data_IF_607526830588
#
_entry.id   IF_607526830588
#
_cell.length_a   1.000
_cell.length_b   1.000
_cell.length_c   1.000
_cell.angle_alpha   90.00
_cell.angle_beta   90.00
_cell.angle_gamma   90.00
#
_symmetry.space_group_name_H-M   'P 1'
#
loop_
_entity.id
_entity.type
_entity.pdbx_description
1 polymer ?
#
# COMPACT_ATOMS: atom_id res chain seq x y z
N UNK A 1 9.80 6.17 14.88
CA UNK A 1 9.38 5.78 13.90
C UNK A 1 9.32 4.50 13.35
N UNK A 2 8.03 3.79 12.87
CA UNK A 2 8.38 2.48 12.84
C UNK A 2 8.30 2.29 11.48
N UNK A 3 9.31 1.20 10.84
CA UNK A 3 9.15 0.78 9.18
C UNK A 3 8.38 0.46 9.18
N UNK A 4 7.18 1.44 7.88
CA UNK A 4 6.56 0.86 6.76
C UNK A 4 6.76 0.47 5.28
N UNK A 5 5.83 -0.74 5.07
CA UNK A 5 6.00 -0.94 3.50
C UNK A 5 5.01 -0.82 2.51
N UNK A 6 4.74 0.15 1.87
CA UNK A 6 3.57 0.55 0.97
C UNK A 6 3.49 0.00 -0.87
N UNK A 7 2.65 -1.30 -0.29
CA UNK A 7 2.55 -1.99 -1.83
C UNK A 7 1.40 -1.49 -2.47
N UNK A 8 1.41 -1.61 -3.79
CA UNK A 8 0.60 -0.85 -4.93
C UNK A 8 0.23 -2.12 -5.99
N UNK A 9 -0.78 -2.38 -6.49
CA UNK A 9 -0.34 -3.54 -7.67
C UNK A 9 1.34 -3.28 -8.69
N UNK A 10 1.42 -2.20 -9.38
CA UNK A 10 2.25 -2.50 -9.91
C UNK A 10 2.95 -0.77 -10.05
N UNK A 11 4.17 -1.02 -10.38
CA UNK A 11 5.29 0.43 -10.69
C UNK A 11 4.65 1.12 -11.21
N UNK A 12 4.79 2.62 -11.26
CA UNK A 12 4.36 3.49 -13.09
C UNK A 12 5.45 3.66 -13.74
N UNK A 13 4.70 4.28 -15.10
CA UNK A 13 5.76 4.31 -16.18
C UNK A 13 6.95 4.79 -16.07
N UNK A 14 7.14 6.13 -14.70
CA UNK A 14 7.97 6.90 -14.88
C UNK A 14 7.83 7.50 -13.67
N UNK A 15 9.17 7.16 -12.81
CA UNK A 15 9.21 7.25 -11.25
C UNK A 15 11.01 8.51 -11.56
N UNK A 16 10.44 9.64 -10.56
CA UNK A 16 11.54 10.38 -10.59
C UNK A 16 12.70 9.78 -9.81
N UNK A 17 11.64 9.25 -8.47
CA UNK A 17 13.09 8.73 -7.47
C UNK A 17 11.65 7.24 -6.71
N UNK A 18 12.28 6.65 -6.12
CA UNK A 18 12.17 5.56 -4.98
C UNK A 18 10.75 5.79 -4.15
N UNK A 19 10.62 6.93 -3.77
CA UNK A 19 9.49 7.71 -3.19
C UNK A 19 8.28 8.76 -3.95
N UNK A 20 8.49 8.65 -5.02
CA UNK A 20 7.83 9.62 -6.46
C UNK A 20 6.44 9.26 -6.51
N UNK A 21 5.76 9.09 -5.28
CA UNK A 21 4.03 8.65 -5.21
C UNK A 21 3.36 10.26 -4.90
N UNK A 22 3.09 11.30 -5.56
CA UNK A 22 2.37 12.46 -5.48
C UNK A 22 1.55 12.74 -4.19
N UNK A 23 0.44 11.77 -4.50
CA UNK A 23 -1.04 11.63 -3.63
C UNK A 23 -0.80 11.02 -2.84
N UNK A 24 0.08 9.98 -2.75
CA UNK A 24 0.29 9.18 -1.28
C UNK A 24 1.09 10.12 -0.48
N UNK A 25 2.13 11.03 -0.79
CA UNK A 25 2.86 11.62 0.00
C UNK A 25 2.29 13.00 -0.15
N UNK A 26 1.17 13.42 -0.46
CA UNK A 26 0.40 14.17 0.07
C UNK A 26 -0.09 14.03 1.25
N UNK A 27 -0.94 12.96 1.08
CA UNK A 27 -2.00 12.11 2.69
C UNK A 27 -0.74 12.07 3.83
N UNK A 28 0.75 11.54 3.45
CA UNK A 28 1.88 11.36 4.65
C UNK A 28 1.86 12.78 4.99
N UNK A 29 2.12 13.63 4.32
CA UNK A 29 2.43 15.51 4.77
C UNK A 29 1.26 15.62 5.45
N UNK A 30 -0.57 15.11 5.56
CA UNK A 30 -1.53 15.88 6.00
C UNK A 30 -1.61 15.24 7.41
N UNK A 31 -0.70 14.33 7.75
CA UNK A 31 -0.11 13.52 8.64
C UNK A 31 1.42 14.15 9.54
N UNK A 32 1.94 15.11 9.23
CA UNK A 32 2.82 15.63 9.80
C UNK A 32 4.06 14.42 9.50
N UNK A 33 3.76 13.95 8.41
CA UNK A 33 5.49 12.97 7.98
C UNK A 33 6.04 13.53 6.95
N UNK A 34 7.41 14.38 7.22
CA UNK A 34 8.34 14.96 6.50
C UNK A 34 8.80 13.86 5.59
N UNK A 35 9.45 14.52 4.12
CA UNK A 35 9.93 13.72 3.40
C UNK A 35 11.58 12.82 3.76
N UNK A 36 11.75 13.49 4.81
CA UNK A 36 13.09 12.98 5.21
C UNK A 36 13.05 11.57 6.12
N UNK A 37 11.90 11.60 6.90
CA UNK A 37 10.76 10.52 7.63
C UNK A 37 10.63 9.35 6.54
N UNK A 38 9.89 9.78 5.23
CA UNK A 38 9.78 9.15 3.96
C UNK A 38 10.76 8.38 3.87
N UNK A 39 11.79 8.93 3.29
CA UNK A 39 12.93 8.54 3.11
C UNK A 39 13.71 7.45 3.92
N UNK A 40 13.48 7.63 4.97
CA UNK A 40 14.26 7.23 6.14
C UNK A 40 13.88 5.90 6.69
N UNK A 41 11.98 5.99 6.81
CA UNK A 41 11.63 4.63 7.49
C UNK A 41 10.42 4.14 6.60
N UNK A 42 9.81 4.44 5.34
CA UNK A 42 9.27 4.09 4.14
C UNK A 42 9.15 3.12 3.03
N UNK A 43 9.10 2.65 2.46
CA UNK A 43 9.56 1.59 1.40
C UNK A 43 8.44 1.83 0.28
N UNK A 44 8.23 1.65 -0.92
CA UNK A 44 7.18 1.82 -1.62
C UNK A 44 7.36 0.75 -3.10
N UNK A 45 6.44 -0.25 -2.53
CA UNK A 45 7.01 -1.60 -3.33
C UNK A 45 5.66 -1.84 -4.13
N UNK A 46 5.46 -2.63 -5.19
CA UNK A 46 4.13 -2.86 -5.67
C UNK A 46 4.07 -5.01 -6.42
N UNK A 47 2.96 -5.59 -5.78
CA UNK A 47 3.09 -6.54 -6.61
C UNK A 47 3.82 -7.30 -7.97
N UNK A 48 3.71 -6.10 -8.85
CA UNK A 48 4.33 -6.13 -9.87
C UNK A 48 5.31 -5.25 -9.62
N UNK A 49 6.97 -5.60 -10.06
CA UNK A 49 7.68 -4.40 -10.14
C UNK A 49 7.84 -3.51 -11.54
N UNK A 50 6.94 -3.66 -12.65
CA UNK A 50 7.52 -3.16 -13.69
C UNK A 50 5.77 -2.44 -14.12
N UNK A 51 5.97 -1.80 -15.03
CA UNK A 51 4.66 -1.12 -15.56
C UNK A 51 4.20 -1.87 -16.53
N UNK A 52 3.03 -2.30 -16.04
CA UNK A 52 2.02 -3.25 -17.13
C UNK A 52 1.51 -2.93 -18.39
N UNK A 53 1.91 -1.07 -18.65
CA UNK A 53 1.02 -0.59 -19.69
C UNK A 53 -0.39 -0.17 -18.93
N UNK A 54 -1.18 0.75 -19.70
CA UNK A 54 -2.10 1.37 -19.45
C UNK A 54 -3.26 1.33 -20.56
N UNK A 55 -4.49 0.91 -20.62
CA UNK A 55 -5.43 1.84 -21.26
C UNK A 55 -6.89 2.58 -20.59
N UNK A 56 -7.24 3.24 -21.31
CA UNK A 56 -8.26 4.71 -20.73
C UNK A 56 -7.43 5.62 -19.49
N UNK A 57 -6.16 5.85 -19.77
CA UNK A 57 -5.55 6.23 -18.71
C UNK A 57 -5.78 5.40 -17.45
N UNK A 58 -6.07 4.41 -17.58
CA UNK A 58 -5.47 3.44 -15.56
C UNK A 58 -4.62 2.34 -16.46
N UNK A 59 -3.75 1.90 -15.34
CA UNK A 59 -2.59 0.75 -15.65
C UNK A 59 -3.86 -0.10 -15.55
N UNK A 60 -3.32 -1.02 -16.55
CA UNK A 60 -3.49 -2.44 -16.93
C UNK A 60 -3.13 -3.33 -15.44
N UNK A 61 -4.23 -4.28 -14.87
CA UNK A 61 -4.19 -4.70 -13.73
C UNK A 61 -3.52 -5.91 -14.06
N UNK A 62 -2.77 -5.99 -12.96
CA UNK A 62 -1.48 -7.30 -13.61
C UNK A 62 -2.24 -8.50 -13.13
N UNK A 63 -1.86 -9.54 -13.95
CA UNK A 63 -2.94 -11.03 -13.78
C UNK A 63 -2.21 -11.90 -12.67
N UNK A 64 -2.83 -12.94 -12.66
CA UNK A 64 -2.43 -13.69 -11.62
C UNK A 64 -1.19 -14.40 -11.85
N UNK A 65 -0.88 -14.64 -12.34
CA UNK A 65 0.47 -15.20 -13.19
C UNK A 65 1.67 -13.90 -12.78
N UNK A 66 1.35 -12.91 -13.48
CA UNK A 66 2.50 -12.09 -12.86
C UNK A 66 2.87 -12.00 -11.65
N UNK A 67 1.50 -11.83 -10.85
CA UNK A 67 1.69 -11.57 -9.59
C UNK A 67 2.09 -12.70 -9.16
N UNK A 68 1.77 -14.07 -9.04
CA UNK A 68 2.96 -15.28 -8.64
C UNK A 68 4.33 -15.36 -9.29
N UNK A 69 5.08 -14.56 -9.98
CA UNK A 69 5.78 -15.00 -10.74
C UNK A 69 6.83 -14.16 -10.07
N UNK A 70 6.78 -12.35 -9.53
CA UNK A 70 7.00 -11.59 -9.00
C UNK A 70 7.15 -11.59 -7.40
N UNK A 71 6.10 -12.55 -6.84
CA UNK A 71 6.17 -13.17 -5.40
C UNK A 71 7.54 -13.35 -4.81
N UNK A 72 8.53 -14.11 -4.99
CA UNK A 72 9.54 -14.38 -4.51
C UNK A 72 10.32 -12.65 -4.58
N UNK A 73 10.27 -11.63 -4.85
CA UNK A 73 10.90 -10.46 -4.85
C UNK A 73 10.29 -9.67 -4.19
N UNK A 74 9.07 -9.83 -4.14
CA UNK A 74 8.29 -9.11 -2.86
C UNK A 74 8.55 -9.31 -1.92
N UNK A 75 8.62 -10.79 -2.02
CA UNK A 75 9.26 -11.14 -0.18
C UNK A 75 10.03 -11.16 -0.03
N UNK A 76 11.43 -10.94 -0.99
CA UNK A 76 12.65 -10.61 -0.45
C UNK A 76 12.95 -9.14 -0.16
N UNK A 77 12.08 -7.98 -0.37
CA UNK A 77 12.22 -6.31 -0.39
C UNK A 77 11.25 -6.30 0.98
N UNK A 78 10.86 -7.56 1.50
CA UNK A 78 9.89 -7.17 2.97
C UNK A 78 10.97 -7.76 3.78
N UNK A 79 11.37 -8.98 3.39
CA UNK A 79 12.40 -9.41 4.49
C UNK A 79 13.38 -8.60 4.38
N UNK A 80 14.28 -7.88 3.57
CA UNK A 80 15.76 -7.12 3.71
C UNK A 80 15.17 -5.88 4.20
N UNK A 81 14.17 -5.55 3.95
CA UNK A 81 13.44 -3.83 4.68
C UNK A 81 13.27 -3.94 6.06
N UNK A 82 12.16 -5.22 6.63
CA UNK A 82 11.83 -5.74 7.74
C UNK A 82 11.06 -4.80 8.78
N UNK A 83 9.99 -4.64 7.53
CA UNK A 83 9.23 -3.75 8.07
C UNK A 83 8.34 -4.13 9.40
N UNK A 84 7.88 -3.05 10.12
CA UNK A 84 6.80 -3.72 11.12
C UNK A 84 5.14 -3.46 10.81
N UNK A 85 5.07 -2.45 9.87
CA UNK A 85 3.77 -2.05 9.46
C UNK A 85 3.97 -2.74 7.51
N UNK A 86 2.98 -2.85 7.07
CA UNK A 86 2.47 -3.26 5.79
C UNK A 86 0.95 -2.44 5.18
N UNK A 87 1.45 -1.62 4.27
CA UNK A 87 0.12 -0.68 4.26
C UNK A 87 0.05 -1.20 2.69
N UNK A 88 -1.03 -2.15 2.31
CA UNK A 88 -1.23 -2.49 0.98
C UNK A 88 -2.37 -1.33 0.19
N UNK A 89 -2.24 -1.30 -0.59
CA UNK A 89 -2.81 0.17 -1.70
C UNK A 89 -4.11 -0.06 -2.85
N UNK A 90 -5.31 -0.30 -2.83
CA UNK A 90 -5.90 -1.10 -2.98
C UNK A 90 -6.59 -2.27 -2.92
N UNK A 91 -7.78 -2.65 -4.09
CA UNK A 91 -8.11 -3.59 -3.46
C UNK A 91 -7.29 -5.17 -3.99
N UNK A 92 -6.81 -4.94 -5.22
CA UNK A 92 -5.72 -6.09 -5.53
C UNK A 92 -4.81 -6.11 -4.44
N UNK A 93 -3.94 -5.34 -4.13
CA UNK A 93 -2.74 -5.64 -2.66
C UNK A 93 -3.23 -5.93 -1.78
N UNK A 94 -4.50 -5.28 -1.55
CA UNK A 94 -4.88 -5.51 -0.13
C UNK A 94 -5.30 -7.47 0.13
N UNK A 95 -6.41 -7.86 -1.05
CA UNK A 95 -6.63 -9.19 -1.13
C UNK A 95 -5.25 -10.50 -1.46
N UNK A 96 -4.32 -10.11 -1.99
CA UNK A 96 -3.17 -10.41 -1.72
C UNK A 96 -2.36 -10.74 -0.35
N UNK A 97 -2.73 -9.67 -0.08
CA UNK A 97 -1.77 -9.01 1.24
C UNK A 97 -2.42 -9.97 2.48
N UNK A 98 -3.57 -9.72 2.16
CA UNK A 98 -4.25 -10.72 3.53
C UNK A 98 -5.26 -11.93 2.86
N UNK A 99 -4.17 -12.64 1.79
CA UNK A 99 -4.47 -13.79 1.48
C UNK A 99 -5.78 -13.85 1.55
N UNK A 100 -6.85 -12.88 0.81
CA UNK A 100 -8.37 -13.39 0.97
C UNK A 100 -9.06 -12.54 -0.17
N UNK A 101 -10.46 -12.97 -0.86
CA UNK A 101 -10.98 -12.19 -1.63
C UNK A 101 -11.38 -10.81 -0.75
N UNK A 102 -11.41 -9.37 -1.57
CA UNK A 102 -11.65 -8.52 -0.91
C UNK A 102 -13.08 -8.21 -1.37
N UNK A 103 -14.58 -8.02 -1.62
CA UNK A 103 -15.53 -7.88 -2.15
C UNK A 103 -15.56 -6.30 -2.59
N UNK A 104 -15.94 -5.82 -1.40
CA UNK A 104 -15.89 -3.84 -0.93
C UNK A 104 -14.58 -3.42 -0.42
N UNK A 105 -14.27 -2.61 -0.65
CA UNK A 105 -12.80 -1.65 -0.24
C UNK A 105 -13.46 -1.16 1.17
N UNK A 106 -14.61 -0.82 1.11
CA UNK A 106 -15.08 0.08 2.27
C UNK A 106 -14.90 -0.98 3.56
N UNK A 107 -15.00 -1.72 3.53
CA UNK A 107 -14.97 -3.11 4.53
C UNK A 107 -13.74 -3.17 5.28
N UNK A 108 -12.96 -2.84 4.75
CA UNK A 108 -11.46 -2.54 5.42
C UNK A 108 -10.80 -1.62 5.34
N UNK A 109 -11.00 -0.67 4.81
CA UNK A 109 -10.50 0.66 5.15
C UNK A 109 -10.78 0.92 6.47
N UNK A 110 -9.95 1.74 6.93
CA UNK A 110 -10.08 2.33 8.47
C UNK A 110 -10.07 0.97 8.93
N UNK A 111 -9.58 -0.10 8.98
CA UNK A 111 -9.18 -1.01 9.87
C UNK A 111 -7.91 -1.33 9.86
N UNK A 112 -7.17 -2.01 11.09
CA UNK A 112 -5.73 -2.44 11.01
C UNK A 112 -5.81 -4.28 11.28
N UNK A 113 -5.54 -5.49 10.64
CA UNK A 113 -5.17 -6.42 10.98
C UNK A 113 -3.79 -7.09 11.36
N UNK A 114 -3.59 -8.13 12.02
CA UNK A 114 -2.28 -8.47 12.93
C UNK A 114 -1.81 -10.10 11.82
N UNK A 115 -1.43 -10.10 11.02
CA UNK A 115 -1.19 -11.25 9.67
C UNK A 115 0.28 -11.33 9.38
N UNK A 116 0.30 -12.76 8.65
CA UNK A 116 1.65 -13.05 8.01
C UNK A 116 1.81 -12.45 6.57
N UNK A 117 1.79 -11.38 6.19
CA UNK A 117 1.50 -11.19 4.71
C UNK A 117 2.26 -11.65 4.19
N UNK A 118 1.98 -12.81 2.87
CA UNK A 118 2.67 -13.35 2.30
C UNK A 118 3.83 -14.58 2.43
N UNK A 119 3.52 -14.69 4.10
CA UNK A 119 4.57 -15.09 4.81
C UNK A 119 5.81 -14.75 4.63
N UNK A 120 6.22 -13.31 4.57
CA UNK A 120 7.57 -13.01 3.88
C UNK A 120 8.44 -13.31 5.63
N UNK A 121 7.73 -13.19 6.53
CA UNK A 121 8.77 -12.90 7.66
C UNK A 121 8.23 -13.92 8.46
N UNK A 122 9.22 -14.68 9.46
CA UNK A 122 8.53 -15.49 11.25
C UNK A 122 7.37 -14.91 11.95
N UNK A 123 7.07 -14.01 11.66
CA UNK A 123 5.98 -12.86 12.42
C UNK A 123 4.85 -12.35 11.81
N UNK A 124 4.08 -12.04 12.94
CA UNK A 124 2.60 -11.32 12.26
C UNK A 124 3.34 -10.09 12.20
N UNK A 125 2.43 -9.10 11.19
CA UNK A 125 2.77 -7.74 10.71
C UNK A 125 1.22 -6.79 11.12
N UNK A 126 1.71 -5.74 11.38
CA UNK A 126 0.52 -4.96 11.37
C UNK A 126 0.30 -4.32 9.95
N UNK A 127 -1.32 -4.33 9.57
CA UNK A 127 -1.55 -4.30 8.18
C UNK A 127 -2.95 -3.71 8.37
N UNK A 128 -2.46 -2.12 7.38
CA UNK A 128 -3.55 -0.64 7.50
C UNK A 128 -3.91 -0.48 5.84
N UNK A 129 -4.71 -0.77 5.37
CA UNK A 129 -5.23 -0.97 4.24
C UNK A 129 -5.35 0.59 3.95
N UNK A 130 -4.75 0.83 2.79
CA UNK A 130 -5.49 2.65 2.44
C UNK A 130 -5.92 2.09 0.80
N UNK A 131 -6.81 3.09 0.36
CA UNK A 131 -7.49 3.79 -1.05
C UNK A 131 -6.18 3.67 -2.01
N UNK A 132 -6.43 2.85 -3.21
CA UNK A 132 -5.85 3.18 -4.03
C UNK A 132 -5.24 4.74 -4.52
N UNK A 133 -4.37 5.55 -4.36
CA UNK A 133 -4.27 6.74 -4.91
C UNK A 133 -5.12 7.55 -6.11
N UNK A 134 -5.29 6.92 -7.38
CA UNK A 134 -5.91 7.44 -8.45
C UNK A 134 -7.17 7.94 -8.27
N UNK A 135 -6.56 9.04 -8.86
CA UNK A 135 -7.98 10.04 -9.41
C UNK A 135 -8.93 9.53 -10.48
N UNK A 136 -8.90 8.10 -10.99
CA UNK A 136 -9.36 7.95 -11.88
C UNK A 136 -10.88 6.73 -11.00
N UNK A 137 -10.42 7.13 -9.66
CA UNK A 137 -11.55 6.17 -9.02
C UNK A 137 -12.84 6.97 -8.10
N UNK A 138 -13.71 7.02 -8.65
CA UNK A 138 -15.06 7.73 -7.90
C UNK A 138 -14.94 7.13 -6.29
N UNK A 139 -14.14 6.56 -5.78
CA UNK A 139 -14.67 5.86 -4.59
C UNK A 139 -14.35 7.00 -3.66
N UNK A 140 -13.66 8.14 -3.94
CA UNK A 140 -13.00 8.98 -3.27
C UNK A 140 -13.71 10.20 -3.51
N UNK A 141 -14.33 10.00 -4.09
CA UNK A 141 -15.60 11.56 -3.85
C UNK A 141 -17.18 11.10 -3.31
N UNK A 142 -17.08 9.51 -2.74
CA UNK A 142 -18.25 9.65 -2.19
C UNK A 142 -18.01 9.74 -0.50
N UNK A 143 -18.77 10.65 -0.08
CA UNK A 143 -18.75 11.31 1.29
C UNK A 143 -18.29 10.38 2.33
N UNK A 144 -19.13 9.17 2.76
CA UNK A 144 -18.64 7.96 3.67
C UNK A 144 -17.56 7.55 3.31
N UNK A 145 -16.72 7.44 1.84
CA UNK A 145 -15.42 7.16 1.92
C UNK A 145 -14.49 8.34 2.02
N UNK A 146 -14.86 9.34 2.32
CA UNK A 146 -13.70 10.26 2.47
C UNK A 146 -13.02 10.35 4.17
N UNK A 147 -14.63 9.75 4.63
CA UNK A 147 -14.19 9.70 6.61
C UNK A 147 -13.28 8.33 6.48
N UNK A 148 -13.58 7.18 5.97
CA UNK A 148 -12.72 5.75 5.91
C UNK A 148 -11.58 6.35 5.69
N UNK A 149 -11.05 6.94 4.67
CA UNK A 149 -9.22 7.62 3.88
C UNK A 149 -9.06 7.89 5.77
N UNK A 150 -9.63 9.55 6.60
CA UNK A 150 -9.45 10.00 7.53
C UNK A 150 -9.44 8.74 8.65
N UNK A 151 -9.76 7.81 9.00
CA UNK A 151 -9.46 6.85 9.95
C UNK A 151 -8.74 6.10 9.54
N UNK A 152 -8.07 5.92 8.31
CA UNK A 152 -7.00 4.80 7.68
C UNK A 152 -5.61 5.66 8.03
N UNK A 153 -5.54 6.58 7.73
CA UNK A 153 -4.73 7.54 8.06
C UNK A 153 -4.33 7.79 9.13
N UNK A 154 -5.18 8.16 10.49
CA UNK A 154 -5.28 8.22 11.41
C UNK A 154 -4.64 7.03 12.10
N UNK A 155 -5.65 5.79 11.97
CA UNK A 155 -4.71 4.62 12.22
C UNK A 155 -3.50 4.15 11.82
N UNK A 156 -3.09 4.49 10.87
CA UNK A 156 -1.51 4.64 10.24
C UNK A 156 -0.66 5.69 11.30
N UNK A 157 -1.09 6.88 10.88
CA UNK A 157 -0.19 7.81 11.86
C UNK A 157 -0.25 7.63 13.47
N UNK A 158 -1.01 6.66 13.83
CA UNK A 158 -1.04 6.31 15.81
C UNK A 158 0.04 4.78 15.60
N UNK A 159 0.14 3.94 14.63
CA UNK A 159 1.08 2.88 14.67
C UNK A 159 2.10 3.06 14.53
N UNK A 160 2.22 3.95 13.50
CA UNK A 160 3.67 4.83 13.49
C UNK A 160 4.69 5.06 14.58
N UNK A 161 3.70 5.38 15.66
CA UNK A 161 4.32 6.49 16.58
C UNK A 161 4.16 5.13 18.09
N UNK A 162 3.31 4.34 17.71
CA UNK A 162 3.28 3.71 18.85
C UNK A 162 4.29 2.86 19.72
N UNK A 163 5.09 3.15 20.67
CA UNK A 163 6.01 2.41 21.68
C UNK A 163 6.04 0.94 21.33
#
# INVERSE_FOLDING_TARGET
MKRAIFIGQAMPRAKKDPHDWPTLNAWLYSLEISDKQIREHFFYSALVDYFPGAKNGTHIVPTKEEIVNERPRLVNNITNFSPEIVVPIGKLSLSYCLNREVNLLEDFIGKSYLVNPYQALNKKLIVIPLPHPSGASTWRHKKENKKLLKLALAKLKQELYRK
#
